data_IF_946383060149
#
_entry.id   IF_946383060149
#
_cell.length_a   1.000
_cell.length_b   1.000
_cell.length_c   1.000
_cell.angle_alpha   90.00
_cell.angle_beta   90.00
_cell.angle_gamma   90.00
#
_symmetry.space_group_name_H-M   'P 1'
#
loop_
_entity.id
_entity.type
_entity.pdbx_description
1 polymer ?
#
# COMPACT_ATOMS: atom_id res chain seq x y z
N UNK A 1 78.94 39.57 -49.11
CA UNK A 1 77.59 39.97 -49.82
C UNK A 1 76.60 38.64 -49.83
N UNK A 2 75.98 38.87 -49.03
CA UNK A 2 75.30 39.61 -48.38
C UNK A 2 74.51 39.00 -46.91
N UNK A 3 74.32 39.78 -46.00
CA UNK A 3 73.68 39.16 -44.88
C UNK A 3 71.76 39.15 -45.15
N UNK A 4 71.17 38.06 -44.48
CA UNK A 4 69.62 38.73 -44.03
C UNK A 4 68.50 37.90 -45.13
N UNK A 5 68.41 36.74 -43.70
CA UNK A 5 66.99 36.19 -43.00
C UNK A 5 66.61 34.95 -41.72
N UNK A 6 67.43 35.44 -41.03
CA UNK A 6 67.10 34.80 -39.88
C UNK A 6 66.00 35.30 -39.20
N UNK A 7 65.06 35.33 -39.04
CA UNK A 7 63.83 36.30 -38.24
C UNK A 7 62.55 35.28 -38.63
N UNK A 8 62.41 33.69 -39.54
CA UNK A 8 61.52 33.36 -39.86
C UNK A 8 61.17 32.67 -38.75
N UNK A 9 62.14 32.08 -37.94
CA UNK A 9 61.60 30.69 -37.30
C UNK A 9 61.99 31.00 -35.64
N UNK A 10 62.48 32.15 -34.95
CA UNK A 10 62.03 32.12 -33.70
C UNK A 10 60.79 32.59 -33.23
N UNK A 11 59.99 33.48 -34.22
CA UNK A 11 58.23 33.63 -34.18
C UNK A 11 57.43 32.49 -33.54
N UNK A 12 57.79 30.99 -34.61
CA UNK A 12 56.93 29.92 -34.57
C UNK A 12 57.31 29.47 -33.50
N UNK A 13 58.14 29.15 -33.09
CA UNK A 13 58.34 28.15 -31.35
C UNK A 13 57.94 29.00 -30.26
N UNK A 14 58.36 30.88 -30.14
CA UNK A 14 57.58 31.27 -29.13
C UNK A 14 56.21 31.34 -28.99
N UNK A 15 55.16 31.35 -30.24
CA UNK A 15 53.83 30.86 -30.84
C UNK A 15 53.57 29.46 -29.94
N UNK A 16 53.97 28.33 -30.48
CA UNK A 16 53.85 27.37 -29.91
C UNK A 16 54.31 26.74 -28.52
N UNK A 17 55.03 27.71 -27.96
CA UNK A 17 55.21 27.69 -26.42
C UNK A 17 54.28 27.88 -25.55
N UNK A 18 53.86 29.70 -26.30
CA UNK A 18 52.94 30.03 -25.38
C UNK A 18 51.10 29.57 -25.38
N UNK A 19 50.79 28.91 -26.42
CA UNK A 19 49.99 28.21 -26.87
C UNK A 19 49.96 26.47 -25.61
N UNK A 20 50.87 26.05 -26.03
CA UNK A 20 51.32 25.09 -24.68
C UNK A 20 51.06 25.62 -23.10
N UNK A 21 51.80 26.44 -22.79
CA UNK A 21 51.38 27.57 -21.59
C UNK A 21 49.97 27.62 -21.09
N UNK A 22 49.40 28.29 -22.17
CA UNK A 22 48.21 28.60 -22.21
C UNK A 22 47.00 27.59 -22.18
N UNK A 23 47.45 26.30 -22.62
CA UNK A 23 46.25 25.11 -21.90
C UNK A 23 47.05 24.66 -21.10
N UNK A 24 48.02 24.81 -19.95
CA UNK A 24 48.42 23.86 -18.85
C UNK A 24 48.01 24.82 -17.60
N UNK A 25 47.24 26.22 -17.73
CA UNK A 25 46.61 26.48 -16.59
C UNK A 25 45.33 27.03 -16.98
N UNK A 26 44.76 25.68 -17.40
CA UNK A 26 42.97 25.75 -17.11
C UNK A 26 43.26 25.35 -15.72
N UNK A 27 42.18 26.51 -15.10
CA UNK A 27 42.03 26.41 -13.65
C UNK A 27 41.14 25.07 -13.51
N UNK A 28 41.95 24.44 -13.18
CA UNK A 28 40.98 22.65 -12.46
C UNK A 28 39.75 23.14 -12.24
N UNK A 29 38.86 23.21 -12.85
CA UNK A 29 37.32 23.10 -12.38
C UNK A 29 37.31 22.43 -11.38
N UNK A 30 37.47 22.32 -10.02
CA UNK A 30 36.63 22.31 -8.81
C UNK A 30 35.16 22.75 -9.61
N UNK A 31 34.82 21.18 -9.39
CA UNK A 31 33.13 20.72 -9.90
C UNK A 31 32.88 21.09 -8.34
N UNK A 32 32.75 22.63 -8.44
CA UNK A 32 31.77 23.06 -7.50
C UNK A 32 30.69 22.02 -7.22
N UNK A 33 30.64 21.05 -6.56
CA UNK A 33 28.80 20.65 -5.80
C UNK A 33 28.18 22.05 -6.06
N UNK A 34 27.19 22.67 -7.00
CA UNK A 34 26.14 23.23 -6.46
C UNK A 34 25.64 22.60 -5.52
N UNK A 35 25.02 23.70 -4.25
CA UNK A 35 24.41 23.41 -3.66
C UNK A 35 23.25 22.92 -4.10
N UNK A 36 22.24 21.80 -3.39
CA UNK A 36 21.43 21.02 -4.14
C UNK A 36 20.32 22.33 -3.47
N UNK A 37 19.84 23.33 -4.22
CA UNK A 37 19.21 24.83 -4.11
C UNK A 37 17.89 23.53 -3.10
N UNK A 38 17.57 24.67 -2.18
CA UNK A 38 16.57 24.05 -1.29
C UNK A 38 15.19 24.13 -1.98
N UNK A 39 15.00 23.08 -2.56
CA UNK A 39 13.58 23.04 -2.97
C UNK A 39 12.59 23.56 -2.40
N UNK A 40 11.14 23.85 -3.28
CA UNK A 40 10.28 25.00 -2.64
C UNK A 40 9.29 23.24 -1.67
N UNK A 41 8.90 23.35 -0.46
CA UNK A 41 8.25 22.94 -0.08
C UNK A 41 6.94 21.93 -0.81
N UNK A 42 6.69 20.90 -0.54
CA UNK A 42 5.56 20.02 -1.39
C UNK A 42 6.05 19.71 -2.58
N UNK A 43 6.85 20.19 -3.34
CA UNK A 43 7.71 19.61 -4.90
C UNK A 43 8.30 18.56 -4.77
N UNK A 44 8.22 17.68 -5.58
CA UNK A 44 8.34 16.10 -5.75
C UNK A 44 9.73 16.23 -6.87
N UNK A 45 10.96 16.25 -5.90
CA UNK A 45 11.83 16.33 -7.36
C UNK A 45 11.98 15.18 -8.14
N UNK A 46 11.43 14.22 -7.72
CA UNK A 46 11.60 12.98 -8.74
C UNK A 46 12.65 11.89 -8.29
N UNK A 47 12.70 11.04 -8.36
CA UNK A 47 13.68 9.50 -7.72
C UNK A 47 14.86 9.54 -7.78
N UNK A 48 15.35 10.03 -9.03
CA UNK A 48 16.55 10.66 -9.04
C UNK A 48 17.29 11.42 -8.00
N UNK A 49 16.64 12.19 -7.20
CA UNK A 49 16.98 13.40 -6.59
C UNK A 49 17.40 12.68 -5.04
N UNK A 50 17.01 11.32 -4.94
CA UNK A 50 17.16 10.29 -4.27
C UNK A 50 18.55 9.09 -4.47
N UNK A 51 19.36 9.24 -5.76
CA UNK A 51 19.96 8.39 -6.24
C UNK A 51 21.45 8.70 -5.82
N UNK A 52 22.23 7.88 -5.72
CA UNK A 52 23.69 8.29 -5.57
C UNK A 52 24.20 7.24 -4.84
N UNK A 53 25.30 6.71 -4.60
CA UNK A 53 25.98 6.05 -3.93
C UNK A 53 26.53 6.27 -2.36
N UNK A 54 26.29 7.67 -2.31
CA UNK A 54 26.23 8.13 -1.12
C UNK A 54 25.33 8.23 -0.09
N UNK A 55 24.27 7.97 -1.28
CA UNK A 55 22.43 8.64 -0.75
C UNK A 55 21.77 6.98 -0.88
N UNK A 56 20.97 6.37 -1.75
CA UNK A 56 20.28 5.34 -1.90
C UNK A 56 20.21 4.38 -3.20
N UNK A 57 21.17 4.64 -3.77
CA UNK A 57 22.12 3.55 -4.54
C UNK A 57 23.48 2.72 -4.91
N UNK A 58 23.56 2.60 -3.33
CA UNK A 58 24.38 1.29 -3.25
C UNK A 58 24.69 -0.03 -3.71
N UNK A 59 24.82 -0.85 -4.19
CA UNK A 59 24.68 -2.53 -4.71
C UNK A 59 24.25 -3.22 -3.57
N UNK A 60 24.22 -3.05 -2.63
CA UNK A 60 24.11 -4.00 -1.36
C UNK A 60 23.82 -2.92 -0.54
N UNK A 61 23.16 -3.62 0.80
CA UNK A 61 22.98 -2.60 2.10
C UNK A 61 23.96 -2.30 2.95
N UNK A 62 25.35 -1.46 2.48
CA UNK A 62 26.50 -1.55 3.28
C UNK A 62 26.32 0.20 3.42
N UNK A 63 25.59 0.86 3.68
CA UNK A 63 25.83 2.01 4.18
C UNK A 63 26.02 1.95 5.73
N UNK A 64 26.75 2.67 6.97
CA UNK A 64 27.22 3.17 7.79
C UNK A 64 25.68 3.37 9.34
N UNK A 65 24.90 3.80 8.71
CA UNK A 65 23.55 3.81 8.86
C UNK A 65 22.45 3.66 9.06
N UNK A 66 22.26 4.18 7.53
CA UNK A 66 20.81 3.14 7.17
C UNK A 66 21.71 2.10 5.71
N UNK A 67 21.01 1.45 4.90
CA UNK A 67 21.35 0.79 4.22
C UNK A 67 22.07 0.65 2.93
N UNK A 68 21.61 2.32 2.54
CA UNK A 68 21.90 3.10 1.69
C UNK A 68 21.61 2.31 0.01
N UNK A 69 20.67 1.19 -0.05
CA UNK A 69 20.36 0.48 -1.30
C UNK A 69 18.90 0.43 -1.51
N UNK A 70 18.18 1.22 -0.90
CA UNK A 70 16.82 1.38 -1.10
C UNK A 70 16.38 2.03 -2.65
N UNK A 71 17.18 2.32 -3.31
CA UNK A 71 16.60 2.51 -4.72
C UNK A 71 16.67 1.53 -5.44
N UNK A 72 18.06 0.30 -5.10
CA UNK A 72 18.03 -0.79 -5.95
C UNK A 72 17.05 -1.66 -5.75
N UNK A 73 16.86 -1.69 -4.50
CA UNK A 73 15.37 -2.45 -3.71
C UNK A 73 14.21 -2.15 -4.94
N UNK A 74 13.69 -1.14 -4.83
CA UNK A 74 13.08 -0.45 -4.99
C UNK A 74 13.14 -0.17 -6.91
N UNK A 75 13.98 -0.53 -7.29
CA UNK A 75 13.94 -0.74 -9.08
C UNK A 75 14.10 -2.74 -9.47
N UNK A 76 14.18 -3.22 -8.32
CA UNK A 76 13.90 -5.03 -8.67
C UNK A 76 12.77 -5.33 -9.86
N UNK A 77 12.78 -5.51 -10.72
CA UNK A 77 11.18 -5.92 -11.56
C UNK A 77 11.48 -7.57 -11.25
N UNK A 78 11.94 -8.11 -10.26
CA UNK A 78 11.80 -9.68 -9.98
C UNK A 78 11.32 -9.73 -8.45
N UNK A 79 10.99 -8.75 -7.88
CA UNK A 79 10.01 -8.96 -6.58
C UNK A 79 8.96 -7.67 -6.41
N UNK A 80 8.59 -8.11 -4.89
CA UNK A 80 7.55 -7.51 -5.31
C UNK A 80 7.60 -5.93 -4.40
N UNK A 81 8.69 -5.82 -4.01
CA UNK A 81 9.17 -4.43 -3.80
C UNK A 81 9.44 -3.82 -5.13
N UNK A 82 9.30 -4.18 -6.00
CA UNK A 82 9.90 -3.14 -7.38
C UNK A 82 8.53 -3.34 -8.11
N UNK A 83 7.30 -3.58 -7.37
CA UNK A 83 5.77 -3.40 -8.12
C UNK A 83 5.41 -2.28 -8.54
N UNK A 84 5.92 -0.98 -7.32
CA UNK A 84 6.00 0.30 -7.23
C UNK A 84 6.79 1.10 -8.77
N UNK A 85 8.14 0.72 -8.96
CA UNK A 85 8.71 1.11 -9.79
C UNK A 85 8.45 0.44 -11.42
N UNK A 86 7.31 -0.33 -11.58
CA UNK A 86 7.00 -1.45 -13.00
C UNK A 86 5.30 -0.03 -12.99
N UNK A 87 4.96 0.47 -11.59
CA UNK A 87 3.35 0.55 -12.08
C UNK A 87 3.18 1.52 -13.08
N UNK A 88 4.03 2.49 -13.77
CA UNK A 88 3.33 3.11 -14.88
C UNK A 88 3.33 2.31 -15.98
N UNK A 89 4.71 0.96 -16.50
CA UNK A 89 4.66 0.14 -17.24
C UNK A 89 3.76 -0.47 -17.60
N UNK A 90 3.02 -0.77 -16.60
CA UNK A 90 1.70 -2.40 -16.60
C UNK A 90 0.58 -1.18 -17.55
N UNK A 91 0.62 0.26 -17.46
CA UNK A 91 -0.31 0.84 -18.19
C UNK A 91 0.17 0.38 -19.61
N UNK A 92 0.62 0.27 -19.96
CA UNK A 92 1.56 0.27 -21.47
C UNK A 92 1.48 -1.25 -22.02
N UNK A 93 0.93 -2.18 -20.86
CA UNK A 93 0.98 -3.46 -21.21
C UNK A 93 -0.70 -3.99 -21.65
N UNK A 94 -0.44 -5.25 -22.70
CA UNK A 94 -1.85 -5.29 -23.49
C UNK A 94 -3.26 -5.04 -22.46
N UNK A 95 -3.40 -5.56 -20.87
CA UNK A 95 -4.13 -5.60 -20.21
C UNK A 95 -4.39 -3.76 -19.86
N UNK A 96 -3.77 -3.10 -19.55
CA UNK A 96 -3.62 -1.49 -19.43
C UNK A 96 -4.28 -1.15 -20.50
N UNK A 97 -4.14 -0.90 -22.14
CA UNK A 97 -4.24 -0.67 -23.38
C UNK A 97 -6.00 -1.06 -23.70
N UNK A 98 -5.81 -2.39 -23.23
CA UNK A 98 -7.23 -2.75 -23.17
C UNK A 98 -8.66 -1.84 -22.56
N UNK A 99 -7.95 -1.70 -21.44
CA UNK A 99 -8.85 -0.94 -19.91
C UNK A 99 -9.52 0.47 -20.58
N UNK A 100 -8.38 1.24 -21.18
CA UNK A 100 -8.31 2.15 -21.59
C UNK A 100 -9.07 2.33 -22.69
N UNK A 101 -9.02 1.14 -23.68
CA UNK A 101 -9.36 1.28 -25.24
C UNK A 101 -10.99 1.06 -24.64
N UNK A 102 -11.56 0.14 -23.79
CA UNK A 102 -12.85 -0.15 -23.56
C UNK A 102 -13.61 1.34 -22.58
N UNK A 103 -12.73 2.13 -22.32
CA UNK A 103 -13.16 3.14 -21.18
C UNK A 103 -13.53 4.39 -22.44
N UNK A 104 -12.58 4.20 -23.43
CA UNK A 104 -12.48 5.19 -24.42
C UNK A 104 -11.68 6.46 -24.16
N UNK A 105 -10.87 6.57 -22.73
CA UNK A 105 -10.01 7.66 -22.52
C UNK A 105 -8.37 8.13 -23.28
N UNK A 106 -8.32 7.22 -24.28
CA UNK A 106 -7.08 7.29 -24.81
C UNK A 106 -6.09 6.32 -23.71
N UNK A 107 -4.73 6.70 -24.16
CA UNK A 107 -3.70 6.22 -23.84
C UNK A 107 -3.41 6.05 -22.19
N UNK A 108 -3.35 5.12 -21.65
CA UNK A 108 -3.61 4.61 -20.39
C UNK A 108 -2.20 5.24 -19.43
N UNK A 109 -1.37 5.56 -20.19
CA UNK A 109 0.12 6.01 -19.80
C UNK A 109 0.05 7.67 -19.67
N UNK A 110 -1.31 7.90 -20.23
CA UNK A 110 -1.57 9.57 -19.94
C UNK A 110 -2.68 9.73 -19.76
N UNK A 111 -3.66 8.77 -18.91
CA UNK A 111 -5.25 8.54 -18.38
C UNK A 111 -5.14 9.08 -17.08
N UNK A 112 -5.59 10.42 -16.60
CA UNK A 112 -5.26 11.39 -15.27
C UNK A 112 -6.19 9.89 -13.88
N UNK A 113 -7.04 9.37 -14.85
CA UNK A 113 -7.56 8.09 -14.22
C UNK A 113 -6.84 7.20 -13.40
N UNK A 114 -5.87 6.47 -14.65
CA UNK A 114 -4.27 5.79 -14.68
C UNK A 114 -3.79 6.08 -13.52
N UNK A 115 -2.95 7.23 -14.22
CA UNK A 115 -1.78 7.88 -13.22
C UNK A 115 -1.94 8.39 -12.08
N UNK A 116 -3.29 7.96 -11.44
CA UNK A 116 -3.56 8.75 -10.08
C UNK A 116 -2.80 7.96 -9.21
N UNK A 117 -2.66 6.60 -9.37
CA UNK A 117 -2.16 5.64 -8.46
C UNK A 117 -1.01 5.04 -9.18
N UNK A 118 -0.86 4.80 -10.83
CA UNK A 118 0.10 4.09 -11.34
C UNK A 118 1.37 5.12 -11.56
N UNK A 119 1.69 6.34 -11.01
CA UNK A 119 2.50 7.31 -10.94
C UNK A 119 2.41 7.79 -9.62
N UNK A 120 3.65 8.51 -9.26
CA UNK A 120 3.52 9.62 -8.19
C UNK A 120 2.82 10.54 -8.54
N UNK A 121 1.91 11.04 -7.44
CA UNK A 121 0.67 11.65 -8.22
C UNK A 121 0.56 13.41 -7.96
N UNK A 122 1.79 13.66 -7.18
CA UNK A 122 2.32 15.05 -7.78
C UNK A 122 1.81 15.66 -9.09
N UNK A 123 0.89 17.10 -8.52
CA UNK A 123 0.24 17.37 -9.68
C UNK A 123 1.47 18.72 -11.00
N UNK A 124 0.84 18.97 -12.13
CA UNK A 124 2.24 19.64 -12.88
C UNK A 124 3.10 20.51 -12.32
N UNK A 125 2.45 21.12 -11.25
CA UNK A 125 2.82 22.62 -10.85
C UNK A 125 3.94 22.46 -9.44
N UNK A 126 3.66 21.19 -8.91
CA UNK A 126 4.50 20.23 -8.00
C UNK A 126 5.40 19.47 -8.63
N UNK A 127 5.76 19.65 -9.96
CA UNK A 127 7.07 18.81 -10.10
C UNK A 127 7.87 19.46 -10.20
N UNK A 128 9.31 18.96 -9.64
CA UNK A 128 10.87 19.63 -9.74
C UNK A 128 11.39 19.13 -11.23
N UNK A 129 12.57 19.34 -11.30
CA UNK A 129 13.26 19.34 -12.45
C UNK A 129 13.75 18.28 -13.29
N UNK A 130 13.71 17.04 -12.10
CA UNK A 130 13.95 15.69 -12.38
C UNK A 130 12.75 14.84 -12.24
N UNK A 131 11.84 15.24 -11.52
CA UNK A 131 10.31 14.54 -12.08
C UNK A 131 10.79 13.70 -13.18
N UNK A 132 10.17 12.41 -13.08
CA UNK A 132 9.90 11.76 -14.06
C UNK A 132 8.58 10.66 -13.90
N UNK A 133 7.51 11.29 -15.10
CA UNK A 133 5.89 10.30 -14.22
C UNK A 133 6.22 8.67 -14.68
N UNK A 134 6.88 8.53 -15.50
CA UNK A 134 7.31 7.06 -16.12
C UNK A 134 8.27 6.27 -15.46
N UNK A 135 8.54 6.83 -14.23
CA UNK A 135 9.22 5.97 -12.50
C UNK A 135 8.33 5.51 -11.45
N UNK A 136 7.50 5.49 -12.16
CA UNK A 136 5.68 4.73 -11.89
C UNK A 136 5.55 5.54 -10.02
N UNK A 137 5.35 4.85 -8.89
CA UNK A 137 5.00 4.85 -8.00
C UNK A 137 6.37 5.45 -6.94
N UNK A 138 6.94 6.71 -7.47
CA UNK A 138 8.13 7.00 -7.03
C UNK A 138 8.11 6.69 -5.06
N UNK A 139 9.36 7.52 -4.77
CA UNK A 139 10.33 7.30 -3.28
C UNK A 139 9.26 8.52 -2.78
N UNK A 140 8.22 9.88 -3.74
CA UNK A 140 8.36 10.54 -3.04
C UNK A 140 6.53 10.59 -3.38
N UNK A 141 6.14 9.68 -3.75
CA UNK A 141 4.48 9.07 -4.00
C UNK A 141 4.51 8.19 -2.49
N UNK A 142 5.35 8.24 -1.69
CA UNK A 142 4.95 7.65 -0.56
C UNK A 142 5.97 8.42 1.31
N UNK A 143 7.00 8.66 0.54
CA UNK A 143 7.70 9.67 1.48
C UNK A 143 6.91 11.10 1.48
N UNK A 144 6.47 11.97 0.68
CA UNK A 144 6.49 13.05 0.25
C UNK A 144 7.11 13.56 -0.47
N UNK A 145 7.03 14.87 -1.37
CA UNK A 145 7.48 15.52 -1.53
C UNK A 145 9.15 16.52 -1.02
N UNK A 146 9.90 15.75 -2.02
CA UNK A 146 11.22 15.72 -0.93
C UNK A 146 11.48 17.31 -1.33
N UNK A 147 11.35 18.40 -1.76
CA UNK A 147 11.65 19.89 -2.04
C UNK A 147 11.96 20.41 -0.52
N UNK A 148 11.18 19.99 0.48
CA UNK A 148 11.44 21.04 1.49
C UNK A 148 12.15 20.57 2.44
N UNK A 149 12.78 19.06 2.60
CA UNK A 149 13.35 17.95 3.61
C UNK A 149 14.33 17.34 2.80
N UNK A 150 15.00 17.31 1.37
CA UNK A 150 16.44 16.81 1.08
C UNK A 150 17.39 17.63 1.55
N UNK A 151 17.35 18.42 1.25
CA UNK A 151 18.35 19.40 2.05
C UNK A 151 18.79 18.92 3.40
N UNK A 152 17.65 19.42 4.30
CA UNK A 152 17.96 18.31 5.77
C UNK A 152 17.78 16.91 5.95
N UNK A 153 17.85 16.13 4.87
CA UNK A 153 18.01 15.03 5.11
C UNK A 153 19.62 14.68 5.32
N UNK A 154 20.63 15.14 4.59
CA UNK A 154 21.42 14.71 5.02
C UNK A 154 22.63 15.67 5.41
N UNK A 155 21.88 16.83 6.38
CA UNK A 155 22.61 17.97 7.12
C UNK A 155 23.40 17.16 8.40
N UNK A 156 24.30 17.35 8.54
CA UNK A 156 24.90 16.52 10.19
C UNK A 156 24.08 16.54 11.03
N UNK A 157 23.23 17.51 11.71
CA UNK A 157 22.07 17.37 12.55
C UNK A 157 21.11 17.00 12.38
N UNK A 158 20.82 16.02 11.13
CA UNK A 158 19.34 15.87 9.97
C UNK A 158 18.78 15.19 11.79
N UNK A 159 17.47 15.25 11.45
CA UNK A 159 16.50 14.66 12.73
C UNK A 159 15.42 13.67 11.91
N UNK A 160 14.66 12.36 12.37
CA UNK A 160 13.58 12.50 11.30
C UNK A 160 12.56 13.54 12.09
N UNK A 161 12.57 13.74 13.12
CA UNK A 161 11.64 14.90 13.31
C UNK A 161 11.34 16.50 12.95
N UNK A 162 13.25 17.08 12.75
CA UNK A 162 12.81 18.03 11.86
C UNK A 162 12.67 17.99 10.26
N UNK A 163 12.93 16.35 9.81
CA UNK A 163 12.15 15.87 8.40
C UNK A 163 10.67 15.86 8.07
N UNK A 164 10.28 15.64 9.36
CA UNK A 164 7.95 15.55 9.32
C UNK A 164 8.11 16.65 9.30
N UNK A 165 8.81 17.94 10.35
CA UNK A 165 8.21 19.45 10.40
C UNK A 165 8.92 20.25 8.78
N UNK A 166 9.75 19.96 8.18
CA UNK A 166 9.91 20.11 6.57
C UNK A 166 9.13 18.98 5.45
N UNK A 167 7.88 18.29 5.62
CA UNK A 167 6.82 17.92 4.99
C UNK A 167 7.45 16.44 4.11
N UNK A 168 8.46 15.74 5.26
CA UNK A 168 8.53 13.86 4.79
C UNK A 168 7.19 13.51 5.79
N UNK A 169 6.96 12.21 5.33
CA UNK A 169 5.41 12.13 5.53
C UNK A 169 6.02 11.20 6.67
N UNK A 170 5.45 10.56 7.90
CA UNK A 170 5.76 9.93 8.74
C UNK A 170 5.17 8.29 8.91
N UNK A 171 5.96 7.71 8.24
CA UNK A 171 5.57 6.22 7.75
C UNK A 171 5.85 5.64 8.80
N UNK A 172 6.74 5.97 9.79
CA UNK A 172 6.64 5.11 11.05
C UNK A 172 5.65 4.89 11.82
N UNK A 173 4.76 6.05 11.82
CA UNK A 173 3.68 6.11 12.51
C UNK A 173 2.56 4.75 11.45
N UNK A 174 1.84 4.01 12.32
CA UNK A 174 0.99 3.03 11.54
C UNK A 174 -0.53 3.61 10.69
N UNK A 175 -0.84 4.54 11.34
CA UNK A 175 -1.94 5.24 10.89
C UNK A 175 -1.50 6.39 9.53
N UNK A 176 -0.52 6.95 9.58
CA UNK A 176 0.20 7.59 8.23
C UNK A 176 0.55 6.71 7.49
N UNK A 177 0.83 5.48 7.50
CA UNK A 177 1.19 4.82 6.37
C UNK A 177 -0.12 4.02 5.78
N UNK A 178 -0.87 3.89 6.78
CA UNK A 178 -2.29 2.94 6.07
C UNK A 178 -2.75 4.03 5.05
N UNK A 179 -2.92 5.23 5.80
CA UNK A 179 -3.68 6.55 5.12
C UNK A 179 -2.80 6.22 3.60
N UNK A 180 -1.65 6.38 3.95
CA UNK A 180 -0.86 6.95 2.61
C UNK A 180 -0.98 5.53 1.45
N UNK A 181 -0.70 4.42 1.84
CA UNK A 181 -1.16 3.10 1.44
C UNK A 181 -2.63 3.03 0.88
N UNK A 182 -3.84 3.18 0.99
CA UNK A 182 -5.00 3.65 1.13
C UNK A 182 -5.80 4.40 -0.47
N UNK A 183 -4.33 5.67 -0.11
CA UNK A 183 -4.79 6.61 -1.40
C UNK A 183 -5.17 6.27 -2.63
N UNK A 184 -4.09 4.63 -2.82
CA UNK A 184 -3.95 4.04 -3.93
C UNK A 184 -4.97 3.11 -3.57
N UNK A 185 -4.66 2.32 -2.95
CA UNK A 185 -5.23 0.62 -2.85
C UNK A 185 -6.91 0.86 -2.10
N UNK A 186 -7.52 1.61 -2.22
CA UNK A 186 -8.99 2.06 -2.23
C UNK A 186 -9.65 3.11 -2.65
N UNK A 187 -8.61 3.96 -2.09
CA UNK A 187 -9.05 5.51 -2.84
C UNK A 187 -8.78 6.74 -1.88
N UNK A 188 -8.05 7.86 -2.39
CA UNK A 188 -7.55 9.24 -1.73
C UNK A 188 -8.59 10.00 -1.80
N UNK A 189 -8.63 11.15 -1.62
CA UNK A 189 -9.04 12.41 -1.56
C UNK A 189 -8.82 13.33 -2.94
N UNK A 190 -7.74 13.09 -3.57
CA UNK A 190 -7.17 13.49 -4.24
C UNK A 190 -7.35 13.22 -5.39
N UNK A 191 -7.84 13.76 -6.67
CA UNK A 191 -9.10 13.48 -7.69
C UNK A 191 -8.39 11.87 -8.33
N UNK A 192 -9.26 11.54 -8.97
CA UNK A 192 -8.81 9.89 -9.76
C UNK A 192 -8.57 9.05 -8.72
N UNK A 193 -8.47 9.45 -8.04
CA UNK A 193 -7.22 8.27 -6.76
C UNK A 193 -9.02 6.82 -6.89
N UNK A 194 -10.09 7.25 -6.81
CA UNK A 194 -10.92 6.21 -6.95
C UNK A 194 -11.25 5.53 -7.84
N UNK A 195 -10.98 4.31 -7.24
CA UNK A 195 -11.14 2.55 -8.10
C UNK A 195 -13.12 2.92 -8.46
N UNK A 196 -13.53 3.23 -9.52
CA UNK A 196 -15.07 2.88 -9.38
C UNK A 196 -15.63 1.55 -9.95
N UNK A 197 -16.53 0.97 -10.06
CA UNK A 197 -17.22 -0.05 -10.90
C UNK A 197 -17.35 0.21 -12.19
N UNK A 198 -16.74 1.56 -13.08
CA UNK A 198 -16.92 1.60 -14.57
C UNK A 198 -15.12 1.14 -14.74
N UNK A 199 -14.41 1.30 -13.92
CA UNK A 199 -12.44 1.22 -14.34
C UNK A 199 -12.63 -0.61 -13.50
N UNK A 200 -13.34 -1.09 -12.83
CA UNK A 200 -13.35 -2.52 -12.72
C UNK A 200 -13.95 -3.48 -13.90
N UNK A 201 -15.02 -3.18 -14.44
CA UNK A 201 -15.99 -3.55 -15.24
C UNK A 201 -15.01 -3.24 -16.83
N UNK A 202 -14.30 -2.33 -16.87
CA UNK A 202 -13.43 -2.10 -17.82
C UNK A 202 -12.07 -3.38 -18.01
N UNK A 203 -11.94 -3.95 -16.96
CA UNK A 203 -10.96 -5.25 -16.66
C UNK A 203 -10.00 -4.55 -15.44
N UNK A 204 -10.01 -3.47 -14.91
CA UNK A 204 -9.05 -3.25 -13.77
C UNK A 204 -9.46 -4.23 -12.62
N UNK A 205 -8.46 -5.10 -12.01
CA UNK A 205 -8.52 -6.00 -10.79
C UNK A 205 -9.13 -4.88 -9.58
N UNK A 206 -10.10 -5.87 -8.69
CA UNK A 206 -10.59 -5.28 -7.69
C UNK A 206 -9.10 -5.06 -6.70
N UNK A 207 -9.40 -3.90 -5.84
CA UNK A 207 -8.46 -3.59 -4.76
C UNK A 207 -8.43 -4.31 -3.57
N UNK A 208 -7.11 -5.07 -2.87
CA UNK A 208 -7.22 -5.43 -1.96
C UNK A 208 -6.22 -5.03 -0.88
N UNK A 209 -6.01 -4.89 0.50
CA UNK A 209 -5.19 -4.24 1.50
C UNK A 209 -5.24 -5.18 2.49
N UNK A 210 -3.69 -5.37 2.82
CA UNK A 210 -3.43 -5.85 4.05
C UNK A 210 -2.29 -5.13 4.57
N UNK A 211 -2.14 -3.77 5.95
CA UNK A 211 -0.81 -3.01 5.72
C UNK A 211 0.14 -3.61 5.89
N UNK A 212 0.25 -4.65 6.83
CA UNK A 212 1.74 -5.11 7.81
C UNK A 212 2.47 -6.13 6.31
N UNK A 213 1.29 -6.93 6.03
CA UNK A 213 1.76 -7.79 4.44
C UNK A 213 2.30 -6.72 3.52
N UNK A 214 1.98 -5.39 3.58
CA UNK A 214 2.47 -4.94 2.26
C UNK A 214 3.61 -3.84 2.71
N UNK A 215 3.04 -3.39 4.24
CA UNK A 215 4.92 -3.41 4.73
C UNK A 215 6.04 -4.18 4.49
N UNK A 216 5.44 -5.20 4.72
CA UNK A 216 6.42 -6.35 4.56
C UNK A 216 7.10 -6.70 3.02
N UNK A 217 6.21 -6.28 2.46
CA UNK A 217 6.74 -6.66 1.10
C UNK A 217 7.37 -5.52 0.19
N UNK A 218 7.52 -4.29 0.94
CA UNK A 218 7.66 -3.16 0.30
C UNK A 218 9.03 -2.51 1.04
N UNK A 219 9.31 -3.29 2.13
CA UNK A 219 10.53 -2.93 3.47
C UNK A 219 11.90 -3.43 2.80
N UNK A 220 12.39 -1.49 3.02
CA UNK A 220 13.70 -1.35 2.29
C UNK A 220 14.71 -0.70 3.52
N UNK A 221 14.28 -1.27 4.68
CA UNK A 221 14.81 -0.53 5.90
C UNK A 221 14.55 -1.67 6.80
N UNK A 222 15.67 -1.22 7.84
CA UNK A 222 16.13 -2.24 9.11
C UNK A 222 15.06 -1.62 10.11
N UNK A 223 14.85 -2.15 11.68
CA UNK A 223 14.44 -1.69 12.61
C UNK A 223 15.66 -2.22 13.76
N UNK A 224 17.03 -1.78 13.75
CA UNK A 224 18.03 -1.93 14.73
C UNK A 224 17.94 -0.74 15.67
N UNK A 225 19.43 -0.99 16.03
CA UNK A 225 19.46 0.37 17.25
C UNK A 225 19.78 1.58 16.67
N UNK A 226 19.63 1.73 15.78
CA UNK A 226 20.06 2.99 14.90
C UNK A 226 18.53 3.32 14.41
N UNK A 227 17.47 2.47 14.25
CA UNK A 227 16.29 3.28 13.84
C UNK A 227 15.52 3.36 14.82
N UNK A 228 15.59 3.04 16.36
CA UNK A 228 15.50 3.27 17.58
C UNK A 228 16.15 4.87 17.92
N UNK A 229 17.55 4.82 17.61
CA UNK A 229 18.11 5.89 18.29
C UNK A 229 17.74 7.03 17.65
N UNK A 230 17.17 7.01 16.81
CA UNK A 230 16.19 8.16 15.85
C UNK A 230 14.99 8.36 16.09
N UNK A 231 14.44 7.58 16.84
CA UNK A 231 13.19 8.07 17.83
C UNK A 231 12.11 7.65 16.46
N UNK A 232 12.46 6.89 16.05
CA UNK A 232 11.38 6.44 15.01
C UNK A 232 10.30 5.38 15.72
N UNK A 233 8.72 5.42 15.42
CA UNK A 233 7.83 4.63 15.76
C UNK A 233 8.19 3.16 15.72
N UNK A 234 7.95 1.73 16.50
CA UNK A 234 8.55 0.37 16.34
C UNK A 234 7.41 -0.16 16.60
N UNK A 235 6.13 0.18 15.58
CA UNK A 235 4.85 -0.33 15.23
C UNK A 235 5.13 -2.08 15.59
N UNK A 236 5.17 -3.59 16.20
CA UNK A 236 4.29 -4.77 16.08
C UNK A 236 3.79 -5.22 14.61
N UNK A 237 3.72 -6.33 14.47
CA UNK A 237 2.91 -6.48 13.34
C UNK A 237 1.43 -6.75 13.58
N UNK A 238 1.31 -6.76 14.59
CA UNK A 238 -0.61 -6.99 15.02
C UNK A 238 -0.98 -5.80 15.26
N UNK A 239 -0.22 -5.27 15.66
CA UNK A 239 -0.68 -3.38 15.50
C UNK A 239 -0.59 -2.49 14.54
N UNK A 240 0.26 -2.90 13.41
CA UNK A 240 -0.19 -2.57 12.10
C UNK A 240 -0.98 -3.14 11.32
N UNK A 241 -1.28 -4.34 11.43
CA UNK A 241 -2.41 -4.92 10.95
C UNK A 241 -3.59 -4.59 11.43
N UNK A 242 -3.51 -4.17 13.10
CA UNK A 242 -5.27 -4.17 13.52
C UNK A 242 -5.78 -2.44 13.04
N UNK A 243 -4.46 -1.92 13.04
CA UNK A 243 -4.64 -0.15 12.69
C UNK A 243 -5.27 -0.29 11.08
N UNK A 244 -4.54 -1.10 10.62
CA UNK A 244 -4.72 -1.33 8.92
C UNK A 244 -6.24 -1.51 8.46
N UNK A 245 -6.41 -3.05 9.42
CA UNK A 245 -8.09 -3.18 9.10
C UNK A 245 -8.98 -2.36 9.74
N UNK A 246 -8.84 -1.04 10.79
CA UNK A 246 -9.41 -0.22 11.27
C UNK A 246 -9.80 0.93 10.23
N UNK A 247 -8.57 1.17 9.33
CA UNK A 247 -8.33 2.77 8.40
C UNK A 247 -8.75 2.37 7.32
N UNK A 248 -8.81 1.03 6.71
CA UNK A 248 -9.48 0.43 5.67
C UNK A 248 -10.69 0.29 6.08
N UNK A 249 -11.07 0.02 6.72
CA UNK A 249 -13.04 -0.12 6.73
C UNK A 249 -13.39 1.59 6.74
N UNK A 250 -12.77 2.40 7.62
CA UNK A 250 -12.91 3.90 8.00
C UNK A 250 -13.22 4.54 6.24
N UNK A 251 -11.87 3.92 5.81
CA UNK A 251 -12.27 4.87 4.02
C UNK A 251 -13.15 4.01 3.34
N UNK A 252 -13.13 3.16 3.27
CA UNK A 252 -14.34 2.21 2.28
C UNK A 252 -15.39 2.84 2.76
N UNK A 253 -15.92 3.27 4.22
CA UNK A 253 -17.49 4.24 4.17
C UNK A 253 -17.35 5.17 3.88
N UNK A 254 -16.40 6.31 4.15
CA UNK A 254 -16.01 7.46 3.84
C UNK A 254 -16.63 7.43 2.49
N UNK A 255 -16.09 6.76 1.79
CA UNK A 255 -15.87 7.00 -0.04
C UNK A 255 -17.51 6.57 0.02
N UNK A 256 -18.05 5.62 0.31
CA UNK A 256 -19.54 4.87 0.16
C UNK A 256 -20.29 6.00 0.46
N UNK A 257 -20.23 7.02 1.02
CA UNK A 257 -20.68 8.49 1.76
C UNK A 257 -20.84 9.05 0.03
N UNK A 258 -21.38 10.29 0.90
CA UNK A 258 -21.84 11.58 0.17
C UNK A 258 -20.88 11.99 -1.33
N UNK A 259 -19.39 11.26 -1.19
CA UNK A 259 -18.44 11.70 -2.30
C UNK A 259 -18.71 10.69 -3.66
N UNK A 260 -19.34 9.34 -3.55
CA UNK A 260 -19.43 8.86 -4.80
C UNK A 260 -20.69 9.06 -5.52
N UNK A 261 -20.42 9.57 -6.85
CA UNK A 261 -21.13 9.68 -8.00
C UNK A 261 -21.71 8.01 -8.65
N UNK A 262 -23.20 8.17 -8.10
CA UNK A 262 -23.73 7.13 -8.31
C UNK A 262 -25.29 7.58 -9.55
N UNK A 263 -25.30 7.60 -10.46
CA UNK A 263 -26.74 7.48 -11.09
C UNK A 263 -28.28 7.30 -10.45
N UNK A 264 -28.37 6.71 -11.01
CA UNK A 264 -29.86 5.86 -10.72
C UNK A 264 -29.47 5.02 -9.75
N UNK A 265 -28.29 4.62 -9.63
CA UNK A 265 -27.69 3.08 -8.69
C UNK A 265 -26.75 3.84 -7.73
N UNK A 266 -26.26 2.89 -7.19
CA UNK A 266 -25.28 3.48 -5.83
C UNK A 266 -23.92 3.11 -6.90
N UNK A 267 -22.63 3.17 -6.20
CA UNK A 267 -21.67 2.65 -6.81
C UNK A 267 -21.35 1.34 -6.78
N UNK A 268 -20.96 0.24 -7.24
CA UNK A 268 -20.87 -1.49 -7.03
C UNK A 268 -19.88 -1.43 -7.07
N UNK A 269 -18.62 -0.90 -6.90
CA UNK A 269 -17.02 -1.06 -6.28
C UNK A 269 -17.09 -1.58 -4.89
N UNK A 270 -18.46 -1.24 -3.88
CA UNK A 270 -18.12 -1.32 -2.84
C UNK A 270 -18.83 -2.96 -2.14
N UNK A 271 -19.48 -3.48 -3.42
CA UNK A 271 -20.35 -4.82 -2.95
C UNK A 271 -19.62 -5.90 -3.96
N UNK A 272 -19.68 -7.18 -3.08
CA UNK A 272 -19.64 -8.11 -3.77
C UNK A 272 -19.88 -8.72 -5.18
N UNK A 273 -19.25 -8.76 -5.91
CA UNK A 273 -19.22 -8.83 -7.54
C UNK A 273 -19.68 -10.22 -8.02
N UNK A 274 -19.69 -10.96 -6.88
CA UNK A 274 -20.08 -12.76 -7.31
C UNK A 274 -21.73 -12.72 -7.07
N UNK A 275 -21.95 -11.90 -5.89
CA UNK A 275 -23.59 -11.98 -5.47
C UNK A 275 -24.13 -11.68 -7.01
N UNK A 276 -24.04 -10.30 -7.46
CA UNK A 276 -24.72 -10.31 -9.46
C UNK A 276 -23.82 -10.96 -10.31
N UNK A 277 -22.39 -11.33 -10.42
CA UNK A 277 -22.38 -11.69 -11.94
C UNK A 277 -22.15 -13.33 -11.66
N UNK A 278 -23.56 -13.82 -12.21
CA UNK A 278 -23.85 -15.47 -12.24
C UNK A 278 -24.17 -15.30 -13.69
N UNK A 279 -24.47 -16.88 -13.66
CA UNK A 279 -25.62 -17.34 -15.12
C UNK A 279 -26.19 -17.15 -14.85
N UNK A 280 -27.21 -16.93 -15.61
CA UNK A 280 -28.93 -17.22 -15.17
C UNK A 280 -29.18 -18.51 -15.05
N UNK A 281 -28.95 -19.86 -14.59
CA UNK A 281 -29.81 -20.64 -14.69
C UNK A 281 -31.51 -20.58 -14.12
N UNK A 282 -32.21 -19.93 -14.88
CA UNK A 282 -33.65 -19.64 -14.30
C UNK A 282 -34.38 -21.06 -14.58
N UNK A 283 -34.27 -22.32 -14.64
CA UNK A 283 -34.67 -23.46 -14.94
C UNK A 283 -34.97 -24.31 -13.60
N UNK A 284 -33.76 -24.74 -13.38
CA UNK A 284 -33.22 -25.86 -12.67
C UNK A 284 -33.42 -25.47 -11.57
N UNK A 285 -35.03 -26.47 -10.94
CA UNK A 285 -35.23 -26.22 -9.30
C UNK A 285 -34.32 -26.40 -8.10
N UNK A 286 -33.75 -27.15 -8.53
CA UNK A 286 -32.65 -27.16 -7.83
C UNK A 286 -31.23 -26.13 -7.06
N UNK A 287 -31.50 -25.17 -7.63
CA UNK A 287 -30.67 -23.51 -8.03
C UNK A 287 -30.75 -23.29 -6.87
N UNK A 288 -29.48 -22.90 -6.23
CA UNK A 288 -29.26 -22.24 -5.25
C UNK A 288 -28.84 -21.02 -5.27
N UNK A 289 -28.63 -20.16 -4.52
CA UNK A 289 -28.31 -18.69 -4.83
C UNK A 289 -26.73 -18.78 -4.69
N UNK A 290 -25.76 -18.56 -5.27
CA UNK A 290 -24.61 -18.06 -5.09
C UNK A 290 -24.03 -17.63 -4.33
N UNK A 291 -24.32 -16.35 -3.62
CA UNK A 291 -24.59 -15.42 -1.98
C UNK A 291 -24.69 -16.66 -1.15
N UNK A 292 -23.85 -16.34 -0.19
CA UNK A 292 -24.56 -17.30 0.97
C UNK A 292 -24.72 -16.32 1.75
N UNK A 293 -25.31 -17.05 3.11
CA UNK A 293 -26.10 -16.19 4.35
C UNK A 293 -24.95 -15.98 5.03
N UNK A 294 -24.57 -14.81 5.76
CA UNK A 294 -23.75 -14.38 6.29
C UNK A 294 -24.42 -13.46 7.79
N UNK A 295 -24.64 -14.49 9.11
CA UNK A 295 -25.23 -14.16 10.17
C UNK A 295 -25.01 -12.97 10.62
N UNK A 296 -23.50 -12.27 10.35
CA UNK A 296 -23.40 -10.32 10.63
C UNK A 296 -23.79 -9.74 9.76
N UNK A 297 -23.79 -10.14 8.44
CA UNK A 297 -24.49 -9.27 7.03
C UNK A 297 -26.11 -9.93 7.24
N UNK A 298 -27.08 -9.30 7.45
CA UNK A 298 -28.44 -9.49 7.39
C UNK A 298 -28.62 -8.61 6.30
N UNK A 299 -29.31 -9.37 4.82
CA UNK A 299 -29.38 -8.83 3.98
C UNK A 299 -30.49 -9.81 2.99
N UNK A 300 -31.50 -9.03 2.26
CA UNK A 300 -32.49 -9.92 1.92
C UNK A 300 -31.88 -10.58 0.65
N UNK A 301 -32.12 -11.54 0.27
CA UNK A 301 -31.88 -12.79 -1.20
C UNK A 301 -32.33 -11.35 -2.18
N UNK A 302 -31.07 -11.31 -3.31
CA UNK A 302 -31.37 -10.72 -4.54
C UNK A 302 -30.83 -9.07 -4.45
N UNK A 303 -30.46 -8.64 -2.67
CA UNK A 303 -29.64 -7.18 -2.97
C UNK A 303 -27.98 -7.65 -2.63
N UNK A 304 -27.44 -7.02 -3.65
CA UNK A 304 -26.16 -6.94 -3.42
C UNK A 304 -25.47 -7.02 -2.19
N UNK A 305 -24.63 -7.80 -1.70
CA UNK A 305 -23.76 -7.92 -0.12
C UNK A 305 -23.09 -6.68 -0.29
N UNK A 306 -22.42 -6.09 0.92
CA UNK A 306 -21.49 -5.13 1.03
C UNK A 306 -20.04 -5.84 1.11
N UNK A 307 -19.22 -5.74 0.87
CA UNK A 307 -17.45 -5.90 1.06
C UNK A 307 -17.13 -6.11 2.69
N UNK A 308 -17.32 -6.84 3.45
CA UNK A 308 -17.23 -6.76 4.38
C UNK A 308 -15.91 -7.34 5.97
N UNK A 309 -15.05 -7.77 4.70
CA UNK A 309 -14.11 -8.41 4.93
C UNK A 309 -13.33 -7.61 6.22
N UNK A 310 -13.43 -6.25 6.23
CA UNK A 310 -12.24 -5.87 7.80
C UNK A 310 -13.59 -5.63 8.68
N UNK A 311 -14.63 -5.81 8.56
CA UNK A 311 -15.67 -5.58 9.64
C UNK A 311 -15.37 -7.37 10.26
N UNK A 312 -15.37 -8.26 9.61
CA UNK A 312 -14.98 -9.98 10.09
C UNK A 312 -13.46 -9.72 11.31
N UNK A 313 -12.78 -8.52 10.43
CA UNK A 313 -11.35 -8.57 11.08
C UNK A 313 -11.40 -7.74 12.26
N UNK A 314 -11.97 -6.61 12.55
CA UNK A 314 -12.12 -5.89 13.99
C UNK A 314 -12.89 -6.69 14.46
N UNK A 315 -14.07 -6.77 13.98
CA UNK A 315 -14.71 -7.90 15.15
C UNK A 315 -13.93 -8.73 16.42
N UNK A 316 -12.98 -9.56 15.58
CA UNK A 316 -11.99 -10.49 15.87
C UNK A 316 -11.30 -9.54 16.64
N UNK A 317 -10.41 -8.52 16.32
CA UNK A 317 -9.10 -8.10 16.88
C UNK A 317 -10.37 -7.39 18.22
N UNK A 318 -11.38 -6.76 18.15
CA UNK A 318 -12.28 -5.55 18.93
C UNK A 318 -12.32 -6.60 20.16
N UNK A 319 -12.86 -7.56 19.96
CA UNK A 319 -13.30 -8.53 20.76
C UNK A 319 -12.08 -8.97 21.97
N UNK A 320 -10.83 -9.08 21.73
CA UNK A 320 -9.88 -8.83 22.42
C UNK A 320 -9.12 -7.57 22.79
N UNK A 321 -8.71 -6.81 21.92
CA UNK A 321 -8.25 -5.66 22.36
C UNK A 321 -8.80 -4.43 22.64
N UNK A 322 -10.12 -4.31 22.17
CA UNK A 322 -10.72 -3.16 22.77
C UNK A 322 -12.31 -3.86 22.78
N UNK A 323 -12.54 -4.37 23.90
CA UNK A 323 -13.84 -4.82 24.03
C UNK A 323 -14.69 -3.89 24.54
N UNK A 324 -14.42 -2.58 25.20
CA UNK A 324 -15.44 -1.10 25.13
C UNK A 324 -15.90 -1.04 23.72
N UNK A 325 -15.35 -0.79 22.80
CA UNK A 325 -15.66 -0.74 21.53
C UNK A 325 -16.97 -1.65 20.82
N UNK A 326 -16.13 -3.19 20.86
CA UNK A 326 -16.86 -4.14 20.43
C UNK A 326 -18.11 -4.33 20.25
N UNK A 327 -18.88 -4.14 21.39
CA UNK A 327 -20.52 -4.12 20.86
C UNK A 327 -21.03 -2.84 20.39
N UNK A 328 -20.39 -2.02 20.37
CA UNK A 328 -21.21 -0.49 19.76
C UNK A 328 -20.78 -1.29 18.13
N UNK A 329 -19.20 -1.44 17.93
CA UNK A 329 -18.98 -1.73 16.46
C UNK A 329 -20.00 -3.20 15.68
N UNK A 330 -19.95 -3.78 16.57
CA UNK A 330 -21.16 -4.89 15.64
C UNK A 330 -22.68 -4.34 15.62
N UNK A 331 -23.23 -3.18 16.32
CA UNK A 331 -24.44 -2.63 16.44
C UNK A 331 -24.34 -1.74 15.26
N UNK A 332 -23.12 -0.95 15.28
CA UNK A 332 -22.88 -0.36 14.16
C UNK A 332 -23.22 -1.18 12.76
N UNK A 333 -22.13 -2.08 12.34
CA UNK A 333 -22.06 -2.87 11.85
C UNK A 333 -23.52 -3.37 10.96
N UNK A 334 -23.88 -4.25 12.26
CA UNK A 334 -25.49 -4.65 11.57
C UNK A 334 -26.30 -3.70 11.09
N UNK A 335 -26.51 -2.65 11.99
CA UNK A 335 -27.38 -1.32 11.58
C UNK A 335 -26.98 -0.86 10.03
N UNK A 336 -25.64 -0.71 9.64
CA UNK A 336 -25.25 -0.37 8.58
C UNK A 336 -25.48 -1.03 7.13
N UNK A 337 -25.31 -2.89 7.46
CA UNK A 337 -26.39 -3.49 6.78
C UNK A 337 -27.22 -3.98 6.26
N UNK A 338 -28.88 -3.46 7.48
CA UNK A 338 -29.88 -3.46 7.34
C UNK A 338 -29.89 -2.31 6.55
N UNK A 339 -29.12 -0.92 6.99
CA UNK A 339 -29.97 -0.05 5.98
C UNK A 339 -29.42 -0.19 4.70
N UNK A 340 -28.53 -0.79 4.07
CA UNK A 340 -28.19 -1.12 2.73
C UNK A 340 -29.79 -1.58 2.13
N UNK A 341 -30.50 -2.08 3.03
CA UNK A 341 -31.73 -2.65 1.94
C UNK A 341 -33.05 -2.02 1.93
N UNK A 342 -32.51 -1.16 2.93
CA UNK A 342 -33.81 -0.08 3.36
C UNK A 342 -33.67 1.05 2.40
N UNK A 343 -32.45 2.36 2.74
CA UNK A 343 -32.56 3.53 2.30
C UNK A 343 -31.16 4.07 1.69
N UNK A 344 -30.92 5.11 1.01
CA UNK A 344 -29.59 5.40 0.82
C UNK A 344 -29.18 6.34 1.55
N UNK A 345 -30.09 7.41 2.06
CA UNK A 345 -30.03 8.08 3.24
C UNK A 345 -29.26 7.59 4.23
N UNK A 346 -30.23 6.68 4.62
CA UNK A 346 -30.11 5.50 6.02
C UNK A 346 -28.85 4.87 6.17
N UNK A 347 -28.56 4.29 4.90
CA UNK A 347 -27.26 3.40 4.87
C UNK A 347 -25.74 4.41 4.70
N UNK A 348 -26.12 5.68 4.31
CA UNK A 348 -24.66 7.24 4.18
C UNK A 348 -24.80 7.10 5.41
N UNK A 349 -25.89 7.47 6.11
CA UNK A 349 -25.60 8.10 7.93
C UNK A 349 -25.02 6.68 9.14
N UNK A 350 -25.49 5.15 8.48
CA UNK A 350 -25.22 4.28 9.26
C UNK A 350 -23.53 3.65 8.55
N UNK A 351 -23.18 4.35 7.55
CA UNK A 351 -21.98 4.12 6.97
C UNK A 351 -20.95 5.19 7.93
N UNK A 352 -21.08 6.52 8.05
CA UNK A 352 -20.81 7.48 8.90
C UNK A 352 -20.50 6.97 10.19
N UNK A 353 -21.60 6.61 10.96
CA UNK A 353 -21.49 6.21 12.36
C UNK A 353 -20.71 5.23 12.56
N UNK A 354 -20.65 4.24 11.45
CA UNK A 354 -19.47 2.78 11.64
C UNK A 354 -17.89 3.43 11.55
N UNK A 355 -17.79 4.22 10.22
CA UNK A 355 -16.55 4.48 9.97
C UNK A 355 -16.01 5.77 11.44
N UNK A 356 -16.65 6.50 12.01
CA UNK A 356 -16.53 7.10 13.30
C UNK A 356 -16.04 5.88 14.27
N UNK A 357 -16.97 4.54 14.48
CA UNK A 357 -16.61 3.86 15.56
C UNK A 357 -15.27 3.08 15.21
N UNK A 358 -15.41 2.38 13.58
CA UNK A 358 -13.84 2.27 13.05
C UNK A 358 -12.41 3.45 13.36
N UNK A 359 -12.34 4.49 13.17
CA UNK A 359 -11.60 5.33 13.39
C UNK A 359 -11.45 5.23 14.91
N UNK A 360 -12.07 5.54 16.29
CA UNK A 360 -11.83 5.09 17.08
C UNK A 360 -10.96 3.79 17.47
N UNK A 361 -11.58 2.63 16.93
CA UNK A 361 -10.83 1.25 17.12
C UNK A 361 -9.23 2.14 16.48
N UNK A 362 -8.94 1.97 15.64
CA UNK A 362 -7.73 2.95 14.93
C UNK A 362 -6.94 3.23 16.11
N UNK A 363 -7.38 4.76 16.89
CA UNK A 363 -7.04 5.06 17.97
C UNK A 363 -6.48 4.25 19.07
N UNK A 364 -7.36 3.59 19.52
CA UNK A 364 -7.00 2.55 20.28
C UNK A 364 -6.30 1.58 20.39
N UNK A 365 -6.22 0.78 18.91
CA UNK A 365 -5.31 -0.31 18.50
C UNK A 365 -4.13 0.40 18.67
N UNK A 366 -3.79 1.73 17.71
CA UNK A 366 -2.26 2.91 17.93
C UNK A 366 -2.03 3.25 19.70
N UNK A 367 -2.43 2.96 20.42
CA UNK A 367 -2.22 3.30 21.83
C UNK A 367 -1.82 1.61 22.36
N UNK A 368 -2.48 1.00 22.05
CA UNK A 368 -2.44 -0.41 22.83
C UNK A 368 -0.90 -0.95 22.52
N UNK A 369 -0.82 -2.00 23.68
CA UNK A 369 0.31 -2.63 23.30
C UNK A 369 0.08 -4.02 23.33
N UNK A 370 0.14 -4.68 21.99
CA UNK A 370 0.12 -6.09 21.80
C UNK A 370 0.57 -7.18 22.66
N UNK A 371 0.08 -8.32 23.55
CA UNK A 371 0.80 -8.85 23.98
C UNK A 371 0.74 -10.27 23.29
N UNK A 372 1.31 -11.27 23.07
CA UNK A 372 1.49 -12.69 22.80
C UNK A 372 0.10 -13.68 22.93
N UNK A 373 -0.38 -13.50 24.29
CA UNK A 373 -1.41 -14.21 24.56
C UNK A 373 -3.04 -13.41 23.74
N UNK A 374 -2.92 -12.07 23.41
CA UNK A 374 -3.93 -11.18 23.01
C UNK A 374 -3.58 -11.60 21.44
N UNK A 375 -2.47 -11.70 20.60
CA UNK A 375 -1.82 -12.06 19.50
C UNK A 375 -2.71 -13.68 19.49
N UNK A 376 -2.52 -14.42 19.61
CA UNK A 376 -2.90 -15.87 19.36
C UNK A 376 -4.57 -15.97 19.76
N UNK A 377 -5.13 -14.91 20.91
CA UNK A 377 -6.65 -14.95 20.86
C UNK A 377 -7.14 -14.31 19.87
N UNK A 378 -6.55 -13.40 19.23
CA UNK A 378 -7.17 -12.49 17.93
C UNK A 378 -7.12 -14.03 17.00
N UNK A 379 -6.19 -14.57 16.70
CA UNK A 379 -6.01 -15.78 15.74
C UNK A 379 -6.79 -16.74 16.02
N UNK A 380 -7.27 -17.31 16.93
CA UNK A 380 -8.20 -18.25 17.04
C UNK A 380 -9.79 -17.91 17.15
N UNK A 381 -9.88 -16.64 17.79
CA UNK A 381 -11.10 -15.75 17.49
C UNK A 381 -11.51 -15.69 15.74
N UNK A 382 -10.59 -15.46 14.34
CA UNK A 382 -10.32 -14.99 13.44
C UNK A 382 -10.83 -16.65 12.79
N UNK A 383 -10.11 -17.73 13.26
CA UNK A 383 -10.46 -19.28 12.77
C UNK A 383 -11.03 -19.82 13.94
N UNK A 384 -12.34 -19.19 14.86
CA UNK A 384 -13.31 -19.80 15.30
C UNK A 384 -14.22 -20.19 14.03
N UNK A 385 -14.92 -21.60 14.78
CA UNK A 385 -16.26 -22.07 14.02
C UNK A 385 -16.92 -20.61 13.58
N UNK A 386 -17.38 -20.12 14.36
CA UNK A 386 -18.41 -18.72 14.61
C UNK A 386 -17.81 -18.25 13.31
N UNK A 387 -16.68 -17.45 13.39
CA UNK A 387 -16.34 -16.34 12.44
C UNK A 387 -15.84 -17.04 11.21
N UNK A 388 -16.06 -18.32 10.98
CA UNK A 388 -16.21 -19.02 9.90
C UNK A 388 -17.20 -18.91 8.85
N UNK A 389 -18.41 -18.52 9.73
CA UNK A 389 -19.50 -18.92 8.87
C UNK A 389 -19.56 -17.30 8.30
N UNK A 390 -19.32 -16.43 8.44
CA UNK A 390 -18.54 -15.43 7.79
C UNK A 390 -18.03 -15.06 6.65
N UNK A 391 -17.23 -16.11 6.60
CA UNK A 391 -16.32 -16.42 5.24
C UNK A 391 -17.56 -16.88 3.75
N UNK A 392 -18.05 -16.45 3.46
CA UNK A 392 -18.99 -16.17 2.73
C UNK A 392 -18.61 -15.62 1.03
N UNK A 393 -17.74 -15.02 1.20
CA UNK A 393 -17.17 -14.39 -0.63
C UNK A 393 -15.56 -14.48 -0.54
N UNK A 394 -15.24 -13.71 -1.53
CA UNK A 394 -13.65 -14.16 -2.32
C UNK A 394 -12.86 -13.28 -1.09
N UNK A 395 -13.71 -11.72 -1.00
CA UNK A 395 -12.84 -10.63 -0.22
C UNK A 395 -12.86 -11.15 1.68
N UNK A 396 -14.08 -11.76 2.00
CA UNK A 396 -13.92 -12.28 3.41
C UNK A 396 -12.56 -12.88 3.50
N UNK A 397 -12.70 -14.11 2.59
CA UNK A 397 -11.99 -15.17 2.87
C UNK A 397 -10.77 -14.91 2.49
N UNK A 398 -10.39 -14.48 1.31
CA UNK A 398 -8.60 -13.68 0.86
C UNK A 398 -8.02 -13.06 2.55
N UNK A 399 -9.24 -12.25 2.91
CA UNK A 399 -8.33 -11.08 3.54
C UNK A 399 -8.26 -12.10 4.80
N UNK A 400 -9.09 -13.00 6.00
CA UNK A 400 -9.10 -14.22 6.54
C UNK A 400 -7.53 -14.73 6.16
N UNK A 401 -7.45 -15.35 5.18
CA UNK A 401 -6.13 -15.74 4.21
C UNK A 401 -4.51 -15.00 5.01
N UNK A 402 -4.71 -13.63 5.01
CA UNK A 402 -3.80 -12.79 5.12
C UNK A 402 -3.84 -12.57 6.39
N UNK A 403 -4.75 -12.38 7.00
CA UNK A 403 -4.92 -12.18 8.46
C UNK A 403 -4.26 -13.21 9.09
N UNK A 404 -4.66 -14.94 8.46
CA UNK A 404 -4.28 -15.69 9.20
C UNK A 404 -1.93 -15.94 8.80
N UNK A 405 -1.87 -15.44 8.51
CA UNK A 405 -0.37 -15.71 7.46
C UNK A 405 0.38 -14.34 8.75
N UNK A 406 -0.26 -12.93 8.98
CA UNK A 406 0.38 -12.23 9.66
C UNK A 406 0.55 -12.56 10.95
N UNK A 407 -0.85 -12.75 11.47
CA UNK A 407 -1.04 -13.85 13.13
C UNK A 407 0.37 -14.31 12.88
N UNK A 408 0.17 -15.51 12.37
CA UNK A 408 1.44 -16.69 12.17
C UNK A 408 2.47 -16.35 12.36
N UNK A 409 3.01 -15.28 11.68
CA UNK A 409 4.48 -14.34 11.69
C UNK A 409 4.59 -13.58 12.81
N UNK A 410 3.61 -12.90 13.23
CA UNK A 410 3.91 -12.39 14.38
C UNK A 410 3.76 -12.86 16.09
N UNK A 411 3.24 -14.64 15.83
CA UNK A 411 3.64 -15.33 17.02
C UNK A 411 4.74 -15.47 16.78
N UNK A 412 5.29 -16.14 15.53
CA UNK A 412 6.83 -16.57 15.11
C UNK A 412 7.94 -15.93 15.82
N UNK A 413 7.49 -14.49 15.35
CA UNK A 413 8.43 -13.49 15.77
C UNK A 413 8.44 -12.90 17.40
N UNK A 414 7.77 -12.88 17.90
CA UNK A 414 7.33 -12.79 19.25
C UNK A 414 7.76 -14.20 19.95
N UNK A 415 8.14 -14.95 19.46
CA UNK A 415 8.47 -16.61 19.95
C UNK A 415 7.50 -17.11 20.44
N UNK A 416 6.22 -16.85 20.66
CA UNK A 416 5.09 -17.52 21.17
C UNK A 416 4.68 -19.31 20.15
N UNK A 417 5.44 -19.22 19.29
CA UNK A 417 5.36 -20.68 18.25
C UNK A 417 6.39 -20.54 17.80
N UNK A 418 7.36 -21.37 18.05
CA UNK A 418 8.32 -22.16 16.87
C UNK A 418 8.39 -22.28 15.49
N UNK A 419 9.98 -21.78 15.40
CA UNK A 419 9.97 -21.62 14.20
C UNK A 419 9.79 -22.78 12.82
N UNK A 420 9.87 -24.00 13.60
CA UNK A 420 9.46 -25.23 13.31
C UNK A 420 8.50 -25.65 13.28
N UNK A 421 7.28 -25.29 14.22
CA UNK A 421 6.18 -25.22 14.34
C UNK A 421 5.49 -24.52 13.35
N UNK A 422 5.80 -23.12 13.21
CA UNK A 422 4.95 -22.18 12.12
C UNK A 422 5.23 -23.16 10.74
N UNK A 423 6.95 -23.63 10.28
CA UNK A 423 7.49 -24.41 9.16
C UNK A 423 6.27 -25.45 8.89
N UNK A 424 5.84 -26.31 10.04
CA UNK A 424 4.56 -27.04 10.09
C UNK A 424 3.25 -26.88 9.43
N UNK A 425 2.79 -25.49 9.80
CA UNK A 425 1.74 -25.08 9.55
C UNK A 425 1.58 -24.57 8.05
N UNK A 426 2.80 -23.67 7.66
CA UNK A 426 3.17 -23.27 6.24
C UNK A 426 2.09 -24.02 4.92
N UNK A 427 2.28 -25.45 4.90
CA UNK A 427 1.52 -26.24 3.48
C UNK A 427 0.26 -26.07 3.96
N UNK A 428 -0.65 -25.66 5.09
CA UNK A 428 -1.77 -25.68 5.27
C UNK A 428 -2.29 -24.18 4.69
N UNK A 429 -1.51 -23.51 5.19
CA UNK A 429 -1.80 -21.86 4.59
C UNK A 429 -1.24 -21.72 3.07
N UNK A 430 -0.28 -22.37 2.59
CA UNK A 430 -0.41 -22.05 1.15
C UNK A 430 -1.49 -23.06 0.31
N UNK A 431 -2.35 -24.10 0.57
CA UNK A 431 -3.49 -24.56 0.43
C UNK A 431 -4.90 -23.21 0.34
N UNK A 432 -4.38 -22.60 1.76
CA UNK A 432 -5.90 -21.27 1.84
C UNK A 432 -5.56 -20.31 1.05
N UNK A 433 -4.30 -20.10 0.50
CA UNK A 433 -3.71 -19.27 -0.17
C UNK A 433 -4.43 -19.27 -1.80
N UNK A 434 -4.06 -21.08 -2.13
CA UNK A 434 -4.78 -21.35 -3.38
C UNK A 434 -5.87 -21.31 -4.03
N UNK A 435 -7.10 -21.72 -2.71
CA UNK A 435 -8.63 -21.36 -1.78
C UNK A 435 -8.84 -20.19 -2.79
N UNK A 436 -8.09 -19.27 -2.09
CA UNK A 436 -8.46 -17.70 -2.52
C UNK A 436 -7.50 -17.37 -3.81
N UNK A 437 -6.93 -17.92 -5.01
CA UNK A 437 -6.08 -17.15 -5.58
C UNK A 437 -6.73 -16.98 -6.61
N UNK A 438 -7.97 -16.81 -7.64
CA UNK A 438 -8.47 -16.78 -8.47
C UNK A 438 -10.00 -16.45 -8.55
N UNK A 439 -10.42 -15.09 -7.67
CA UNK A 439 -12.15 -14.64 -7.45
C UNK A 439 -12.64 -15.92 -8.59
N UNK A 440 -12.62 -15.71 -9.87
CA UNK A 440 -13.62 -16.59 -10.69
C UNK A 440 -13.63 -17.68 -10.28
N UNK A 441 -12.46 -18.31 -9.51
CA UNK A 441 -12.63 -20.19 -9.34
C UNK A 441 -13.21 -20.30 -7.94
N UNK A 442 -13.27 -19.26 -7.17
CA UNK A 442 -13.54 -19.22 -5.71
C UNK A 442 -14.97 -20.31 -5.51
N UNK A 443 -14.28 -20.79 -4.28
CA UNK A 443 -15.48 -21.70 -3.40
C UNK A 443 -15.34 -21.50 -2.17
N UNK A 444 -16.11 -21.03 -1.78
CA UNK A 444 -16.64 -20.64 0.26
C UNK A 444 -15.89 -21.86 0.95
N UNK A 445 -16.70 -22.85 0.57
CA UNK A 445 -16.99 -23.90 1.76
C UNK A 445 -15.15 -24.41 1.57
N UNK A 446 -14.26 -24.82 0.10
CA UNK A 446 -12.86 -24.76 0.48
C UNK A 446 -12.30 -24.38 1.23
N UNK A 447 -12.03 -23.01 1.18
CA UNK A 447 -11.73 -21.75 1.56
C UNK A 447 -11.62 -21.83 3.61
N UNK A 448 -13.24 -21.94 3.50
CA UNK A 448 -13.54 -22.20 5.24
C UNK A 448 -12.62 -23.90 5.62
N UNK A 449 -12.49 -24.68 5.03
CA UNK A 449 -12.18 -25.99 5.13
C UNK A 449 -10.81 -26.20 5.43
N UNK A 450 -9.72 -25.10 4.44
CA UNK A 450 -8.52 -24.24 4.52
C UNK A 450 -8.10 -23.74 5.88
N UNK A 451 -8.73 -23.00 5.84
CA UNK A 451 -8.58 -21.98 6.99
C UNK A 451 -8.64 -22.70 8.52
N UNK A 452 -9.94 -23.76 8.37
CA UNK A 452 -9.72 -24.60 9.36
C UNK A 452 -9.00 -25.97 9.63
N UNK A 453 -8.32 -25.84 8.72
CA UNK A 453 -6.90 -26.80 8.78
C UNK A 453 -5.92 -26.08 9.84
N UNK A 454 -5.73 -24.49 8.96
CA UNK A 454 -4.75 -23.75 9.96
C UNK A 454 -5.39 -23.49 11.27
N UNK A 455 -6.10 -23.44 11.96
CA UNK A 455 -6.81 -22.85 12.77
C UNK A 455 -6.75 -24.10 13.76
N UNK A 456 -6.55 -25.69 13.50
CA UNK A 456 -6.82 -26.67 13.99
C UNK A 456 -5.25 -26.57 14.26
N UNK A 457 -4.17 -26.84 13.47
CA UNK A 457 -2.89 -27.48 13.37
C UNK A 457 -2.07 -26.22 14.72
N UNK A 458 -2.64 -24.72 14.19
CA UNK A 458 -1.93 -24.14 15.07
C UNK A 458 -2.52 -23.77 16.74
N UNK A 459 -3.58 -24.99 17.15
CA UNK A 459 -4.06 -24.94 18.34
C UNK A 459 -3.14 -26.40 19.02
N UNK A 460 -2.71 -27.20 18.23
CA UNK A 460 -2.69 -28.61 18.54
C UNK A 460 -0.76 -28.19 18.28
N UNK A 461 -0.61 -26.94 18.44
CA UNK A 461 0.74 -26.75 18.94
C UNK A 461 1.23 -26.32 20.44
N UNK A 462 -0.17 -25.80 21.22
CA UNK A 462 -0.08 -25.85 22.34
C UNK A 462 0.27 -26.96 23.50
#
# INVERSE_FOLDING_TARGET
MGRGRAIGQIGRLAAMLALAWAAAVAPAARAQSEPVAAGRPGVHEGVASCGGSSCHSRPAPSGLTVRQNELITWQDPHTEAGAHSRAWKVLTAPRGEAIAQKLGIGPAERAPACLACHADPALAAARGARFQISDGVGCEACHGGSGGWIASHYALDATHAANIAHGMVALDEPKVRAARCLDCHFGGSAPNQFVNHQLMAAGHPQLSFELDLFTTLQKHYDIDADYVARHKAVPGAVKTWAVGQAMALERMLTLYGPRTPGGAFPEFAFFDCQSCHRTMASSDPKWRPVSEANPARPIPVGQPPFNDENMIMLSAAAKVAAPGLFQRFETDSRAFHVALAEDRGQAVAKAQALAATSRAMADAFAQHAFSRAETLAIFEALLSSETAKRYTDFSGAAQAVMAADTLLNAMTAEGAIDRAAAARVRPDLDRAYQAVRDPNAFRPAEARAALQQVADKVRALK
#
